data_IF_767827164348
#
_entry.id   IF_767827164348
#
_cell.length_a   1.000
_cell.length_b   1.000
_cell.length_c   1.000
_cell.angle_alpha   90.00
_cell.angle_beta   90.00
_cell.angle_gamma   90.00
#
_symmetry.space_group_name_H-M   'P 1'
#
loop_
_entity.id
_entity.type
_entity.pdbx_description
1 polymer ?
#
# COMPACT_ATOMS: atom_id res chain seq x y z
N UNK A 1 8.75 -6.69 -23.50
CA UNK A 1 9.95 -7.26 -23.37
C UNK A 1 10.88 -6.66 -21.76
N UNK A 2 9.97 -5.29 -21.31
CA UNK A 2 10.62 -5.16 -19.90
C UNK A 2 9.82 -5.28 -18.81
N UNK A 3 8.43 -5.55 -19.03
CA UNK A 3 7.39 -6.09 -18.16
C UNK A 3 7.90 -7.47 -17.88
N UNK A 4 8.34 -8.27 -18.57
CA UNK A 4 8.65 -9.71 -18.23
C UNK A 4 9.89 -9.80 -17.48
N UNK A 5 10.73 -8.99 -17.00
CA UNK A 5 11.80 -8.47 -16.36
C UNK A 5 11.50 -8.31 -14.61
N UNK A 6 10.13 -7.72 -14.64
CA UNK A 6 9.53 -7.45 -13.23
C UNK A 6 10.38 -8.74 -12.14
N UNK A 7 9.56 -9.87 -12.34
CA UNK A 7 9.67 -10.90 -11.66
C UNK A 7 11.48 -11.04 -10.93
N UNK A 8 12.45 -10.76 -12.30
CA UNK A 8 13.32 -10.92 -11.42
C UNK A 8 13.89 -9.44 -10.53
N UNK A 9 13.82 -8.52 -10.55
CA UNK A 9 13.78 -7.57 -9.88
C UNK A 9 13.02 -7.50 -8.62
N UNK A 10 11.58 -7.64 -8.71
CA UNK A 10 11.39 -8.28 -7.53
C UNK A 10 11.72 -9.35 -6.83
N UNK A 11 12.45 -10.59 -7.12
CA UNK A 11 13.33 -11.33 -6.43
C UNK A 11 14.63 -10.48 -5.94
N UNK A 12 15.21 -9.65 -6.31
CA UNK A 12 16.31 -9.02 -6.52
C UNK A 12 16.24 -8.13 -4.88
N UNK A 13 14.31 -7.48 -4.68
CA UNK A 13 14.23 -7.04 -3.52
C UNK A 13 14.24 -7.78 -1.95
N UNK A 14 14.86 -8.80 -2.00
CA UNK A 14 14.97 -10.03 -1.05
C UNK A 14 16.69 -10.05 -0.41
N UNK A 15 17.15 -9.21 -1.41
CA UNK A 15 19.07 -9.04 -1.33
C UNK A 15 19.28 -8.56 0.02
N UNK A 16 20.42 -9.39 0.54
CA UNK A 16 21.08 -8.93 1.78
C UNK A 16 21.62 -7.43 1.83
N UNK A 17 22.22 -7.06 0.01
CA UNK A 17 22.79 -6.24 -0.49
C UNK A 17 21.97 -5.65 -0.44
N UNK A 18 22.02 -3.86 -0.09
CA UNK A 18 21.64 -2.59 -0.47
C UNK A 18 21.21 -2.07 -1.85
N UNK A 19 22.90 -1.87 -2.41
CA UNK A 19 23.08 -1.61 -3.58
C UNK A 19 21.81 -2.28 -5.00
N UNK A 20 21.96 -3.66 -4.58
CA UNK A 20 21.20 -4.86 -4.91
C UNK A 20 19.51 -4.40 -4.87
N UNK A 21 18.83 -3.98 -3.72
CA UNK A 21 17.90 -3.53 -3.80
C UNK A 21 17.37 -2.02 -4.07
N UNK A 22 18.33 -1.55 -3.89
CA UNK A 22 17.79 0.00 -4.72
C UNK A 22 18.29 -0.27 -5.97
N UNK A 23 18.73 -0.58 -6.70
CA UNK A 23 18.85 -0.82 -8.28
C UNK A 23 17.34 -1.35 -8.41
N UNK A 24 16.68 -2.57 -7.83
CA UNK A 24 15.67 -3.01 -8.16
C UNK A 24 14.54 -2.45 -8.33
N UNK A 25 14.91 -1.18 -7.04
CA UNK A 25 13.55 -0.57 -6.72
C UNK A 25 13.60 0.51 -7.85
N UNK A 26 14.64 1.13 -8.14
CA UNK A 26 14.80 1.97 -9.07
C UNK A 26 14.06 1.50 -10.54
N UNK A 27 14.45 0.27 -11.19
CA UNK A 27 14.17 -0.25 -11.59
C UNK A 27 12.59 -0.33 -11.79
N UNK A 28 12.19 -1.03 -10.86
CA UNK A 28 10.53 -1.26 -10.71
C UNK A 28 9.56 0.06 -10.80
N UNK A 29 10.23 0.97 -10.36
CA UNK A 29 9.61 2.32 -10.14
C UNK A 29 9.73 2.84 -11.84
N UNK A 30 10.94 3.20 -12.49
CA UNK A 30 10.64 3.65 -13.92
C UNK A 30 9.83 2.71 -14.69
N UNK A 31 9.96 1.72 -14.44
CA UNK A 31 8.87 0.53 -15.32
C UNK A 31 7.34 1.22 -14.64
N UNK A 32 6.80 1.12 -13.75
CA UNK A 32 5.62 1.94 -13.04
C UNK A 32 5.53 3.01 -13.64
N UNK A 33 6.31 3.68 -14.02
CA UNK A 33 5.94 5.59 -14.69
C UNK A 33 5.78 5.24 -16.33
N UNK A 34 6.61 4.10 -16.96
CA UNK A 34 6.39 3.91 -18.48
C UNK A 34 5.42 2.59 -18.87
N UNK A 35 5.21 2.19 -18.04
CA UNK A 35 3.86 1.38 -18.63
C UNK A 35 2.65 1.62 -17.64
N UNK A 36 2.58 2.49 -16.35
CA UNK A 36 1.20 2.78 -15.73
C UNK A 36 0.71 0.92 -14.95
N UNK A 37 -0.43 0.58 -15.25
CA UNK A 37 -1.98 -0.40 -15.10
C UNK A 37 -1.26 -1.57 -14.54
N UNK A 38 -0.40 -1.64 -15.75
CA UNK A 38 0.31 -3.52 -15.74
C UNK A 38 1.21 -3.72 -14.81
N UNK A 39 2.18 -2.68 -14.52
CA UNK A 39 3.19 -2.41 -13.60
C UNK A 39 3.03 -2.39 -12.44
N UNK A 40 2.09 -1.42 -12.08
CA UNK A 40 1.02 -1.65 -10.61
C UNK A 40 0.59 -2.76 -10.50
N UNK A 41 0.06 -3.36 -11.48
CA UNK A 41 -0.82 -5.02 -10.79
C UNK A 41 0.59 -6.17 -10.09
N UNK A 42 1.88 -5.38 -11.04
CA UNK A 42 2.62 -6.51 -10.94
C UNK A 42 3.22 -6.30 -9.32
N UNK A 43 3.47 -5.07 -8.95
CA UNK A 43 3.61 -4.25 -7.64
C UNK A 43 2.64 -4.36 -6.27
N UNK A 44 1.69 -4.90 -6.73
CA UNK A 44 0.20 -4.95 -6.23
C UNK A 44 0.38 -6.56 -5.65
N UNK A 45 0.70 -7.44 -7.05
CA UNK A 45 0.03 -8.72 -6.61
C UNK A 45 1.91 -9.67 -6.19
N UNK A 46 3.16 -8.69 -6.23
CA UNK A 46 4.48 -9.32 -5.83
C UNK A 46 5.24 -8.61 -5.24
N UNK A 47 5.22 -6.78 -5.15
CA UNK A 47 6.17 -6.60 -3.96
C UNK A 47 5.20 -5.89 -2.47
N UNK A 48 4.08 -5.95 -2.80
CA UNK A 48 3.21 -5.27 -1.68
C UNK A 48 3.15 -6.72 -0.58
N UNK A 49 3.22 -7.76 -1.07
CA UNK A 49 3.19 -9.08 0.31
C UNK A 49 4.73 -9.05 0.80
N UNK A 50 5.28 -8.71 0.11
CA UNK A 50 6.85 -8.95 0.78
C UNK A 50 6.59 -8.19 2.08
N UNK A 51 6.27 -7.05 2.02
CA UNK A 51 5.79 -6.67 3.25
C UNK A 51 5.37 -7.00 4.66
N UNK A 52 4.78 -8.03 4.38
CA UNK A 52 4.11 -8.91 4.81
C UNK A 52 5.07 -10.24 5.43
N UNK A 53 6.24 -10.19 4.79
CA UNK A 53 7.26 -11.78 5.51
C UNK A 53 7.79 -11.63 6.62
N UNK A 54 7.29 -12.08 7.62
CA UNK A 54 7.41 -12.28 9.04
C UNK A 54 9.21 -13.03 9.24
N UNK A 55 9.30 -13.82 8.24
CA UNK A 55 10.85 -14.40 7.73
C UNK A 55 12.14 -13.55 7.53
N UNK A 56 11.76 -12.68 6.49
CA UNK A 56 12.81 -12.14 5.69
C UNK A 56 12.87 -10.44 5.54
N UNK A 57 13.71 -10.36 6.60
CA UNK A 57 13.46 -8.64 7.16
C UNK A 57 14.35 -7.97 5.85
N UNK A 58 14.79 -8.28 5.08
CA UNK A 58 15.33 -7.95 4.03
C UNK A 58 14.38 -7.86 2.89
N UNK A 59 13.40 -8.53 2.59
CA UNK A 59 12.43 -8.52 1.59
C UNK A 59 11.36 -7.64 2.21
N UNK A 60 11.12 -7.23 3.35
CA UNK A 60 10.18 -6.31 3.78
C UNK A 60 11.21 -4.90 3.48
N UNK A 61 12.10 -4.90 4.03
CA UNK A 61 12.52 -3.80 3.52
C UNK A 61 13.08 -3.16 2.14
N UNK A 62 13.58 -4.15 0.97
CA UNK A 62 13.30 -3.94 -0.09
C UNK A 62 11.78 -3.22 -0.83
N UNK A 63 10.89 -4.23 -0.25
CA UNK A 63 9.29 -3.93 -0.59
C UNK A 63 9.07 -2.71 -0.42
N UNK A 64 9.41 -2.14 1.20
CA UNK A 64 9.98 -0.74 1.80
C UNK A 64 10.31 0.43 0.57
N UNK A 65 11.27 -0.29 0.13
CA UNK A 65 12.39 0.74 -0.28
C UNK A 65 11.34 1.13 -1.74
N UNK A 66 11.14 0.31 -2.20
CA UNK A 66 10.94 -0.28 -3.75
C UNK A 66 9.35 0.52 -3.80
N UNK A 67 8.36 0.25 -2.77
CA UNK A 67 6.98 1.09 -2.94
C UNK A 67 7.04 2.58 -2.55
N UNK A 68 8.25 2.71 -2.06
CA UNK A 68 8.27 4.39 -1.76
C UNK A 68 8.63 4.90 -2.72
N UNK A 69 9.68 4.17 -3.44
CA UNK A 69 10.30 5.39 -4.64
C UNK A 69 9.59 5.26 -5.91
N UNK A 70 8.39 3.83 -5.90
CA UNK A 70 7.26 3.86 -7.20
C UNK A 70 6.39 5.28 -6.47
N UNK A 71 5.51 5.14 -5.52
CA UNK A 71 5.12 5.82 -5.28
C UNK A 71 5.63 7.73 -5.20
N UNK A 72 7.05 8.38 -5.33
CA UNK A 72 7.79 9.50 -5.31
C UNK A 72 7.67 9.15 -6.64
N UNK A 73 7.75 8.47 -7.83
CA UNK A 73 8.43 8.81 -8.98
C UNK A 73 7.20 8.71 -9.76
N UNK A 74 5.84 8.22 -9.55
CA UNK A 74 4.99 8.41 -10.17
C UNK A 74 3.93 9.36 -9.97
N UNK A 75 4.27 10.01 -8.52
CA UNK A 75 3.33 11.20 -8.31
C UNK A 75 1.97 10.74 -8.14
N UNK A 76 1.43 11.78 -9.34
CA UNK A 76 -0.21 11.89 -9.25
C UNK A 76 -0.57 10.39 -10.00
N UNK A 77 0.02 10.11 -10.97
CA UNK A 77 -0.10 8.76 -11.18
C UNK A 77 0.00 7.26 -10.34
N UNK A 78 0.13 7.47 -9.40
CA UNK A 78 -0.13 6.73 -8.23
C UNK A 78 -1.61 6.65 -8.03
N UNK A 79 -1.82 8.00 -7.72
CA UNK A 79 -3.26 7.96 -6.93
C UNK A 79 -4.67 7.09 -6.88
N UNK A 80 -4.79 6.54 -7.99
CA UNK A 80 -5.64 5.38 -8.42
C UNK A 80 -5.45 4.04 -7.70
N UNK A 81 -4.22 3.89 -7.66
CA UNK A 81 -3.70 2.33 -6.92
C UNK A 81 -3.53 3.32 -4.97
N UNK A 82 -3.54 4.17 -5.53
CA UNK A 82 -3.40 4.55 -3.44
C UNK A 82 -3.84 3.88 -2.27
N UNK A 83 -5.00 3.32 -2.81
CA UNK A 83 -6.23 3.01 -1.66
C UNK A 83 -5.22 1.36 -1.39
N UNK A 84 -4.72 0.63 -1.93
CA UNK A 84 -4.06 -0.48 -2.33
C UNK A 84 -3.15 -0.54 -1.34
N UNK A 85 -2.19 0.36 -1.39
CA UNK A 85 -0.98 0.88 -0.53
C UNK A 85 -1.03 1.22 0.82
N UNK A 86 -2.18 2.00 1.33
CA UNK A 86 -2.32 2.78 2.41
C UNK A 86 -2.24 1.87 3.49
N UNK A 87 -2.85 0.93 3.25
CA UNK A 87 -3.45 -0.22 4.52
C UNK A 87 -1.78 -1.28 4.86
N UNK A 88 -1.18 -1.66 3.77
CA UNK A 88 -0.51 -2.43 4.27
C UNK A 88 0.94 -1.74 4.66
N UNK A 89 1.31 -0.17 4.10
CA UNK A 89 2.12 0.68 4.17
C UNK A 89 2.05 0.88 6.25
N UNK A 90 0.67 1.38 6.34
CA UNK A 90 0.32 1.58 7.42
C UNK A 90 0.52 0.91 9.40
N UNK A 91 0.33 -0.63 8.14
CA UNK A 91 0.32 -1.88 8.95
C UNK A 91 2.31 -2.23 9.33
N UNK A 92 2.96 -1.55 8.53
CA UNK A 92 4.31 -2.00 8.69
C UNK A 92 5.37 -0.32 9.41
N UNK A 93 4.41 0.51 9.80
CA UNK A 93 5.19 1.74 10.62
C UNK A 93 5.78 1.08 12.47
N UNK A 94 4.69 -0.05 12.63
CA UNK A 94 5.44 -0.76 13.50
C UNK A 94 6.26 -2.21 13.54
N UNK A 95 6.83 -2.18 12.34
CA UNK A 95 7.44 -3.40 12.10
C UNK A 95 9.00 -3.59 12.83
N UNK A 96 9.41 -4.38 13.10
CA UNK A 96 10.42 -4.59 14.42
C UNK A 96 11.82 -4.19 13.80
N UNK A 97 12.10 -3.92 12.35
CA UNK A 97 13.49 -3.41 11.62
C UNK A 97 13.27 -1.87 11.63
N UNK A 98 13.91 -1.22 11.62
CA UNK A 98 14.10 0.26 12.00
C UNK A 98 13.92 0.87 10.71
N UNK A 99 15.25 0.35 9.23
CA UNK A 99 15.00 0.90 8.82
C UNK A 99 13.56 0.66 7.56
N UNK A 100 13.23 -0.03 8.01
CA UNK A 100 11.53 -0.84 7.63
C UNK A 100 10.78 0.36 8.01
N UNK A 101 10.73 1.07 9.08
CA UNK A 101 9.63 1.72 9.80
C UNK A 101 9.73 3.20 9.50
N UNK A 102 10.98 3.04 9.09
CA UNK A 102 11.62 4.51 8.17
C UNK A 102 11.10 5.34 6.84
N UNK A 103 11.17 3.86 6.55
CA UNK A 103 10.92 4.19 5.06
C UNK A 103 9.56 4.16 4.46
N UNK A 104 8.40 3.26 5.39
CA UNK A 104 6.76 2.86 5.04
C UNK A 104 6.70 4.51 5.63
N UNK A 105 6.99 4.87 7.02
CA UNK A 105 6.51 6.50 7.34
C UNK A 105 6.76 7.46 6.36
N UNK A 106 7.78 7.45 5.89
CA UNK A 106 8.18 8.70 4.58
C UNK A 106 7.28 8.60 3.24
N UNK A 107 6.92 6.71 2.88
CA UNK A 107 6.18 6.38 2.07
C UNK A 107 4.77 6.72 2.46
N UNK A 108 4.10 6.70 3.43
CA UNK A 108 2.96 7.17 4.23
C UNK A 108 2.19 8.64 3.59
N UNK A 109 3.76 9.51 4.54
CA UNK A 109 3.29 10.81 4.30
C UNK A 109 3.11 11.10 3.18
N UNK A 110 3.48 10.40 1.92
CA UNK A 110 3.12 11.01 0.59
C UNK A 110 1.94 10.60 -0.48
N UNK A 111 1.53 9.61 0.36
CA UNK A 111 0.42 9.09 0.53
C UNK A 111 -0.53 9.28 0.94
N UNK A 112 -0.33 10.21 2.07
CA UNK A 112 -1.36 10.76 2.81
C UNK A 112 -1.62 12.08 2.53
N UNK A 113 -0.61 12.66 1.38
CA UNK A 113 -0.59 13.89 0.76
C UNK A 113 -1.47 13.80 -0.61
N UNK A 114 -1.62 12.17 -1.40
CA UNK A 114 -2.64 12.12 -2.64
C UNK A 114 -3.78 11.41 -2.17
N UNK A 115 -4.25 10.89 -0.55
CA UNK A 115 -4.76 10.12 -0.28
C UNK A 115 -6.54 11.26 -1.11
N UNK A 116 -6.41 12.85 -0.59
CA UNK A 116 -7.75 13.18 -0.67
C UNK A 116 -8.23 13.50 -2.73
N UNK A 117 -7.03 13.22 -3.41
CA UNK A 117 -7.55 13.15 -4.57
C UNK A 117 -7.92 12.11 -5.29
N UNK A 118 -8.06 11.16 -4.66
CA UNK A 118 -8.44 9.57 -5.05
C UNK A 118 -10.01 9.87 -4.95
N UNK A 119 -10.77 10.29 -3.98
CA UNK A 119 -12.33 10.32 -4.15
C UNK A 119 -12.82 11.52 -5.62
N UNK A 120 -13.22 10.66 -6.33
CA UNK A 120 -13.82 11.43 -7.76
C UNK A 120 -12.95 10.62 -9.21
N UNK A 121 -11.80 10.08 -9.01
CA UNK A 121 -11.50 9.60 -9.91
C UNK A 121 -11.80 7.85 -10.01
N UNK A 122 -11.79 7.65 -11.80
CA UNK A 122 -12.75 6.66 -11.99
C UNK A 122 -11.45 5.48 -11.77
N UNK A 123 -11.75 4.01 -12.40
CA UNK A 123 -10.77 3.41 -12.23
C UNK A 123 -10.05 3.42 -13.49
N UNK A 124 -8.70 2.70 -13.25
CA UNK A 124 -7.65 3.17 -14.40
C UNK A 124 -7.86 1.85 -15.10
N UNK A 125 -7.99 2.22 -16.71
CA UNK A 125 -8.43 1.55 -17.80
C UNK A 125 -7.39 -0.03 -17.43
N UNK A 126 -7.97 -1.01 -17.49
CA UNK A 126 -7.19 -2.17 -17.82
C UNK A 126 -6.49 -2.51 -16.35
N UNK A 127 -7.80 -1.97 -15.42
CA UNK A 127 -6.91 -2.88 -14.08
C UNK A 127 -8.00 -3.82 -14.20
N UNK A 128 -7.86 -5.23 -13.53
CA UNK A 128 -8.34 -6.60 -13.48
C UNK A 128 -9.43 -6.39 -12.60
N UNK A 129 -10.71 -7.12 -12.76
CA UNK A 129 -11.40 -6.77 -12.37
C UNK A 129 -11.59 -7.37 -10.76
N UNK A 130 -10.63 -8.66 -10.07
CA UNK A 130 -10.62 -8.85 -8.80
C UNK A 130 -9.91 -7.59 -8.40
N UNK A 131 -9.34 -6.52 -8.78
CA UNK A 131 -8.20 -5.60 -7.88
C UNK A 131 -9.25 -4.66 -7.88
N UNK A 132 -10.03 -4.42 -8.84
CA UNK A 132 -11.30 -3.46 -9.01
C UNK A 132 -12.53 -3.75 -7.70
N UNK A 133 -12.79 -4.58 -7.76
CA UNK A 133 -13.72 -5.20 -6.57
C UNK A 133 -13.04 -5.10 -5.33
N UNK A 134 -11.85 -5.67 -4.74
CA UNK A 134 -11.07 -5.30 -3.43
C UNK A 134 -10.89 -3.91 -3.20
N UNK A 135 -10.11 -2.84 -4.16
CA UNK A 135 -10.55 -1.38 -4.14
C UNK A 135 -11.41 -0.82 -3.86
N UNK A 136 -13.58 -1.41 -4.02
CA UNK A 136 -14.15 -1.31 -3.15
C UNK A 136 -13.88 -1.51 -1.74
N UNK A 137 -13.85 -2.40 -1.42
CA UNK A 137 -13.55 -2.97 -0.13
C UNK A 137 -12.78 -2.11 0.80
N UNK A 138 -11.69 -2.23 0.14
CA UNK A 138 -10.51 -1.07 1.18
C UNK A 138 -10.73 0.38 1.08
N UNK A 139 -11.51 0.98 -0.08
CA UNK A 139 -12.08 2.28 -0.05
C UNK A 139 -13.04 2.64 1.19
N UNK A 140 -13.95 1.55 1.55
CA UNK A 140 -14.78 1.55 2.76
C UNK A 140 -14.03 1.69 3.80
N UNK A 141 -13.29 0.91 4.01
CA UNK A 141 -12.25 0.92 5.34
C UNK A 141 -11.84 2.29 5.44
N UNK A 142 -10.93 2.54 4.44
CA UNK A 142 -9.75 3.83 4.42
C UNK A 142 -11.17 5.24 4.80
N UNK A 143 -12.31 5.50 4.19
CA UNK A 143 -13.74 6.22 4.70
C UNK A 143 -13.71 6.12 5.76
N UNK A 144 -13.75 5.00 6.93
CA UNK A 144 -14.18 4.99 7.81
C UNK A 144 -13.21 5.48 8.77
N UNK A 145 -11.58 5.42 8.06
CA UNK A 145 -10.75 5.81 8.73
C UNK A 145 -10.45 6.99 8.79
N UNK A 146 -10.94 7.78 7.97
CA UNK A 146 -10.50 9.26 7.53
C UNK A 146 -11.73 10.05 8.29
N UNK A 147 -12.81 9.40 8.31
CA UNK A 147 -14.41 9.93 8.76
C UNK A 147 -14.35 9.07 9.73
N UNK A 148 -14.35 9.60 11.22
CA UNK A 148 -15.27 9.02 12.10
C UNK A 148 -17.11 8.77 12.35
N UNK A 149 -17.65 9.66 11.55
CA UNK A 149 -18.77 9.83 11.27
C UNK A 149 -19.57 8.96 10.64
N UNK A 150 -18.40 8.13 9.95
CA UNK A 150 -18.52 6.90 8.59
C UNK A 150 -18.65 5.33 9.44
N UNK A 151 -18.37 6.00 10.45
CA UNK A 151 -17.42 4.63 11.58
C UNK A 151 -19.22 3.59 11.43
N UNK A 152 -18.94 2.17 11.02
CA UNK A 152 -20.11 1.40 11.01
C UNK A 152 -20.30 1.32 13.06
N UNK A 153 -21.53 0.98 13.14
CA UNK A 153 -21.76 0.94 14.60
C UNK A 153 -21.43 -0.93 15.20
N UNK A 154 -20.22 -0.75 15.97
CA UNK A 154 -19.91 -1.94 16.90
C UNK A 154 -21.07 -2.49 17.64
N UNK A 155 -21.69 -3.46 17.02
CA UNK A 155 -22.32 -4.56 18.22
C UNK A 155 -21.12 -5.15 19.17
N UNK A 156 -21.06 -4.84 20.46
CA UNK A 156 -20.60 -5.38 21.43
C UNK A 156 -21.35 -6.81 21.52
N UNK A 157 -20.19 -8.05 21.66
CA UNK A 157 -20.91 -9.34 21.51
C UNK A 157 -20.97 -9.71 22.86
N UNK A 158 -20.67 -8.94 24.09
CA UNK A 158 -21.19 -9.22 25.23
C UNK A 158 -22.57 -8.51 25.94
N UNK A 159 -22.89 -9.13 26.96
CA UNK A 159 -24.32 -8.52 27.27
C UNK A 159 -23.79 -7.46 28.36
N UNK A 160 -23.99 -6.13 28.11
CA UNK A 160 -23.97 -5.37 28.81
C UNK A 160 -25.33 -4.32 29.33
N UNK A 161 -25.51 -4.56 31.02
CA UNK A 161 -26.52 -4.03 31.87
C UNK A 161 -27.00 -2.54 31.44
N UNK A 162 -25.90 -2.09 30.83
CA UNK A 162 -25.97 -0.37 30.67
C UNK A 162 -26.67 0.07 29.51
N UNK A 163 -27.36 1.30 29.30
CA UNK A 163 -27.62 2.21 28.16
C UNK A 163 -26.54 3.08 27.90
N UNK A 164 -25.59 2.67 26.99
CA UNK A 164 -24.71 3.41 26.29
C UNK A 164 -25.15 4.90 25.84
N UNK A 165 -24.58 6.13 26.56
CA UNK A 165 -24.85 7.18 25.53
C UNK A 165 -24.01 7.32 24.22
N UNK A 166 -24.79 8.01 23.42
CA UNK A 166 -24.33 8.24 22.01
C UNK A 166 -22.64 8.23 21.70
N UNK A 167 -22.00 9.28 22.67
CA UNK A 167 -20.68 9.61 22.94
C UNK A 167 -19.98 8.28 23.43
N UNK A 168 -20.78 7.38 23.73
CA UNK A 168 -19.94 5.87 24.33
C UNK A 168 -19.95 4.92 23.25
N UNK A 169 -20.83 5.15 22.45
CA UNK A 169 -21.17 4.07 21.20
C UNK A 169 -20.80 4.76 19.82
N UNK A 170 -20.81 5.83 19.38
CA UNK A 170 -19.55 6.46 19.11
C UNK A 170 -17.82 6.13 19.18
#
# INVERSE_FOLDING_TARGET
EVLGKLPAAVGALGSKYDAVRQTASRFIAEVCVRTGVKAMECVIRHVLPLLGDSKRPHARLGAAEALHRVVKEMGFAVVPFSIFLVVPILGRMSDSVVAVRQCVTRCFGTLLQLLPLEAGLPDPEGLSEDLASKKVEERRFLEQLLDTSKVDNYAIPVKIDATLRKYQQE
#
